data_IF_660319806632
#
_entry.id   IF_660319806632
#
_cell.length_a   1.000
_cell.length_b   1.000
_cell.length_c   1.000
_cell.angle_alpha   90.00
_cell.angle_beta   90.00
_cell.angle_gamma   90.00
#
_symmetry.space_group_name_H-M   'P 1'
#
loop_
_entity.id
_entity.type
_entity.pdbx_description
1 polymer ?
#
# COMPACT_ATOMS: atom_id res chain seq x y z
N UNK A 1 -29.22 20.73 9.89
CA UNK A 1 -28.19 21.39 8.62
C UNK A 1 -27.15 21.22 8.19
N UNK A 2 -26.52 21.10 9.16
CA UNK A 2 -25.20 21.08 9.19
C UNK A 2 -24.45 19.85 8.53
N UNK A 3 -25.48 18.56 9.02
CA UNK A 3 -24.72 17.23 8.96
C UNK A 3 -25.18 16.77 6.65
N UNK A 4 -26.52 17.47 6.35
CA UNK A 4 -26.54 17.11 5.20
C UNK A 4 -25.31 17.93 4.16
N UNK A 5 -24.49 18.98 4.51
CA UNK A 5 -23.88 19.87 3.66
C UNK A 5 -22.45 18.84 3.84
N UNK A 6 -21.94 18.33 4.84
CA UNK A 6 -21.07 17.15 5.48
C UNK A 6 -20.79 16.24 4.08
N UNK A 7 -21.90 15.57 4.26
CA UNK A 7 -22.51 14.71 2.98
C UNK A 7 -22.49 14.70 1.26
N UNK A 8 -22.26 16.31 1.18
CA UNK A 8 -22.42 16.92 -0.38
C UNK A 8 -21.00 16.66 -0.60
N UNK A 9 -20.26 17.26 0.00
CA UNK A 9 -18.48 16.95 -0.17
C UNK A 9 -17.91 15.78 -0.81
N UNK A 10 -17.42 15.85 -1.97
CA UNK A 10 -16.94 14.70 -2.06
C UNK A 10 -15.96 14.45 -1.59
N UNK A 11 -14.76 15.06 -0.83
CA UNK A 11 -13.45 15.43 0.03
C UNK A 11 -14.14 15.05 1.20
N UNK A 12 -15.17 15.07 1.67
CA UNK A 12 -15.65 14.54 3.13
C UNK A 12 -15.66 12.73 3.05
N UNK A 13 -16.41 12.54 1.65
CA UNK A 13 -16.97 11.31 1.42
C UNK A 13 -15.79 10.34 1.51
N UNK A 14 -14.85 10.92 1.00
CA UNK A 14 -13.46 10.23 0.56
C UNK A 14 -12.33 9.82 2.03
N UNK A 15 -12.81 11.36 2.83
CA UNK A 15 -12.42 11.04 4.13
C UNK A 15 -12.72 9.78 5.07
N UNK A 16 -14.11 9.98 4.93
CA UNK A 16 -15.33 8.65 5.39
C UNK A 16 -14.49 7.07 5.03
N UNK A 17 -14.68 7.31 3.52
CA UNK A 17 -13.98 5.96 2.97
C UNK A 17 -12.36 5.76 3.03
N UNK A 18 -11.45 6.74 3.15
CA UNK A 18 -10.27 6.26 3.96
C UNK A 18 -10.12 5.87 5.16
N UNK A 19 -10.98 6.49 6.43
CA UNK A 19 -11.39 6.61 7.91
C UNK A 19 -11.79 4.70 7.88
N UNK A 20 -12.48 4.42 6.84
CA UNK A 20 -13.07 2.82 6.82
C UNK A 20 -11.92 1.57 6.36
N UNK A 21 -11.59 2.12 5.57
CA UNK A 21 -10.39 1.34 4.92
C UNK A 21 -9.33 1.00 5.87
N UNK A 22 -8.68 2.25 6.38
CA UNK A 22 -7.86 2.12 7.16
C UNK A 22 -8.73 1.63 8.58
N UNK A 23 -9.84 1.47 9.35
CA UNK A 23 -10.32 0.59 10.08
C UNK A 23 -10.15 -0.88 9.84
N UNK A 24 -10.18 -1.23 8.75
CA UNK A 24 -10.41 -2.70 8.11
C UNK A 24 -9.18 -3.01 8.12
N UNK A 25 -7.72 -2.16 7.82
CA UNK A 25 -6.74 -2.90 7.86
C UNK A 25 -6.12 -2.85 8.98
N UNK A 26 -6.17 -2.17 10.35
CA UNK A 26 -5.65 -1.93 11.56
C UNK A 26 -6.63 -2.97 12.55
N UNK A 27 -7.48 -3.05 12.01
CA UNK A 27 -8.66 -4.20 12.76
C UNK A 27 -7.75 -5.69 13.30
N UNK A 28 -7.30 -5.63 14.17
CA UNK A 28 -7.06 -7.23 14.60
C UNK A 28 -5.76 -7.22 13.91
N UNK A 29 -5.04 -6.06 13.62
CA UNK A 29 -3.94 -6.68 12.41
C UNK A 29 -2.88 -7.63 13.52
N UNK A 30 -2.64 -7.53 14.24
CA UNK A 30 -1.64 -8.74 14.61
C UNK A 30 -2.00 -9.87 15.29
N UNK A 31 -3.38 -9.76 15.43
CA UNK A 31 -3.82 -11.05 15.42
C UNK A 31 -4.05 -12.09 13.97
N UNK A 32 -4.35 -11.40 12.96
CA UNK A 32 -4.20 -11.56 11.28
C UNK A 32 -3.09 -11.36 10.60
N UNK A 33 -1.82 -11.08 11.21
CA UNK A 33 -0.94 -10.91 10.53
C UNK A 33 -0.37 -12.22 10.42
N UNK A 34 -0.36 -12.75 9.15
CA UNK A 34 0.52 -13.90 8.69
C UNK A 34 2.23 -13.85 8.89
N UNK A 35 2.64 -14.40 9.41
CA UNK A 35 4.53 -14.30 9.51
C UNK A 35 4.53 -15.46 8.79
N UNK A 36 5.01 -15.35 7.49
CA UNK A 36 5.96 -16.57 6.94
C UNK A 36 6.81 -16.19 6.21
N UNK A 37 7.29 -17.24 5.07
CA UNK A 37 8.64 -16.98 4.75
C UNK A 37 9.10 -16.08 4.06
N UNK A 38 8.33 -15.17 3.36
CA UNK A 38 8.51 -13.97 2.72
C UNK A 38 8.40 -12.75 4.18
N UNK A 39 7.71 -12.90 4.95
CA UNK A 39 8.21 -12.09 5.93
C UNK A 39 9.15 -12.32 6.94
N UNK A 40 9.73 -13.39 6.95
CA UNK A 40 10.91 -13.97 7.46
C UNK A 40 12.26 -13.31 6.69
N UNK A 41 12.59 -13.48 5.11
CA UNK A 41 13.11 -13.19 4.59
C UNK A 41 13.34 -11.58 4.60
N UNK A 42 12.52 -10.70 4.40
CA UNK A 42 12.19 -9.31 4.86
C UNK A 42 12.98 -8.54 6.37
N UNK A 43 12.76 -9.68 7.30
CA UNK A 43 13.29 -9.43 8.95
C UNK A 43 14.72 -9.55 8.73
N UNK A 44 15.10 -10.89 7.68
CA UNK A 44 16.69 -10.73 7.43
C UNK A 44 17.46 -9.65 6.94
N UNK A 45 16.80 -9.28 5.76
CA UNK A 45 17.17 -8.26 5.26
C UNK A 45 17.32 -7.16 6.30
N UNK A 46 16.14 -6.97 6.93
CA UNK A 46 16.29 -5.29 7.84
C UNK A 46 17.61 -5.65 8.82
N UNK A 47 17.36 -6.73 9.64
CA UNK A 47 18.77 -7.02 10.13
C UNK A 47 20.58 -7.42 10.03
N UNK A 48 20.40 -7.36 8.91
CA UNK A 48 21.54 -7.35 8.46
C UNK A 48 22.07 -6.06 8.06
N UNK A 49 21.45 -5.43 7.09
CA UNK A 49 21.64 -3.94 6.97
C UNK A 49 21.65 -3.13 8.84
N UNK A 50 20.47 -3.33 9.71
CA UNK A 50 20.66 -2.20 10.65
C UNK A 50 21.76 -3.35 11.71
N UNK A 51 21.72 -4.14 12.16
CA UNK A 51 22.74 -4.91 12.81
C UNK A 51 24.32 -4.99 12.32
N UNK A 52 23.82 -5.76 11.44
CA UNK A 52 25.03 -6.18 11.13
C UNK A 52 26.02 -5.03 9.95
N UNK A 53 25.18 -3.90 9.80
CA UNK A 53 26.08 -2.81 8.79
C UNK A 53 26.35 -3.71 7.35
N UNK A 54 25.49 -4.20 6.97
CA UNK A 54 25.88 -5.19 5.73
C UNK A 54 24.77 -4.03 4.57
N UNK A 55 25.40 -3.48 3.45
CA UNK A 55 24.50 -3.04 2.65
C UNK A 55 24.24 -3.78 1.46
N UNK A 56 23.22 -4.20 1.61
CA UNK A 56 22.33 -5.01 0.34
C UNK A 56 21.98 -4.64 -0.84
N UNK A 57 22.28 -4.81 -1.97
CA UNK A 57 22.11 -4.22 -3.26
C UNK A 57 20.84 -4.89 -3.89
N UNK A 58 20.51 -6.31 -3.31
CA UNK A 58 19.47 -7.09 -3.89
C UNK A 58 18.94 -7.73 -2.68
N UNK A 59 17.85 -7.73 -2.78
CA UNK A 59 16.10 -8.22 -2.54
C UNK A 59 16.51 -9.44 -2.24
N UNK A 60 15.43 -10.46 -1.72
CA UNK A 60 14.86 -11.88 -1.53
C UNK A 60 14.97 -12.13 -3.01
N UNK A 61 15.48 -13.34 -3.17
CA UNK A 61 15.16 -14.61 -4.54
C UNK A 61 13.78 -14.76 -4.53
N UNK A 62 13.50 -14.85 -6.46
CA UNK A 62 12.02 -14.97 -6.61
C UNK A 62 11.64 -16.45 -6.63
N UNK A 63 10.61 -16.99 -7.14
CA UNK A 63 10.80 -18.86 -7.45
C UNK A 63 11.39 -18.65 -8.52
N UNK A 64 12.11 -18.15 -9.31
CA UNK A 64 12.75 -18.25 -10.70
C UNK A 64 14.12 -18.14 -9.84
N UNK A 65 15.11 -19.36 -9.94
CA UNK A 65 16.62 -18.96 -9.32
C UNK A 65 17.43 -18.05 -10.24
N UNK A 66 17.83 -17.70 -9.48
CA UNK A 66 18.98 -16.78 -10.19
C UNK A 66 18.30 -14.90 -10.31
N UNK A 67 16.85 -14.82 -10.20
CA UNK A 67 16.16 -13.47 -10.47
C UNK A 67 15.84 -12.92 -8.95
N UNK A 68 16.27 -12.05 -8.54
CA UNK A 68 16.30 -11.07 -7.69
C UNK A 68 14.98 -9.75 -7.65
N UNK A 69 14.24 -9.71 -6.40
CA UNK A 69 13.70 -8.52 -6.15
C UNK A 69 14.80 -7.19 -5.55
N UNK A 70 14.53 -6.03 -6.29
CA UNK A 70 15.04 -5.02 -6.10
C UNK A 70 14.85 -4.97 -4.86
N UNK A 71 15.95 -3.50 -3.73
CA UNK A 71 16.21 -3.54 -2.26
C UNK A 71 15.39 -2.40 -1.81
N UNK A 72 14.92 -1.99 -2.49
CA UNK A 72 14.01 -0.37 -1.98
C UNK A 72 12.61 -0.41 -1.37
N UNK A 73 11.77 -1.68 -1.47
CA UNK A 73 11.20 -1.94 -0.73
C UNK A 73 11.44 -2.23 0.75
N UNK A 74 13.01 -3.48 0.53
CA UNK A 74 13.19 -3.99 2.36
C UNK A 74 14.08 -2.48 2.94
N UNK A 75 14.44 -1.24 2.31
CA UNK A 75 14.98 -0.09 2.77
C UNK A 75 13.52 0.31 3.40
N UNK A 76 12.52 0.11 2.97
CA UNK A 76 11.84 0.81 3.34
C UNK A 76 11.07 0.54 4.46
N UNK A 77 11.56 -0.76 5.13
CA UNK A 77 10.64 -1.43 5.93
C UNK A 77 11.29 -1.09 7.13
N UNK A 78 12.55 -0.91 7.41
CA UNK A 78 13.84 -0.33 8.26
C UNK A 78 13.12 0.80 9.23
N UNK A 79 12.95 1.67 8.90
CA UNK A 79 12.75 2.69 9.83
C UNK A 79 11.12 2.41 10.60
N UNK A 80 10.01 1.43 9.88
CA UNK A 80 9.02 0.79 10.80
C UNK A 80 9.37 -0.31 11.45
N UNK A 81 10.20 -1.07 11.12
CA UNK A 81 11.00 -2.00 12.04
C UNK A 81 11.88 -1.73 13.35
N UNK A 82 12.54 -0.55 12.99
CA UNK A 82 13.17 -0.02 13.85
C UNK A 82 12.08 0.80 15.16
N UNK A 83 11.36 1.35 14.61
CA UNK A 83 9.94 2.13 15.38
C UNK A 83 9.43 1.04 16.66
N UNK A 84 9.55 -0.09 15.85
CA UNK A 84 8.17 -1.08 16.44
C UNK A 84 9.69 -2.13 17.07
N UNK A 85 10.59 -1.93 17.60
CA UNK A 85 11.62 -2.57 18.29
C UNK A 85 12.63 -3.64 17.76
N UNK A 86 12.35 -3.88 16.32
CA UNK A 86 12.76 -5.02 15.24
C UNK A 86 11.54 -5.68 15.23
N UNK A 87 10.12 -5.72 15.57
CA UNK A 87 9.15 -6.41 15.72
C UNK A 87 8.72 -6.59 14.09
N UNK A 88 8.42 -7.88 13.71
CA UNK A 88 7.47 -7.80 12.15
C UNK A 88 6.35 -7.01 11.78
N UNK A 89 5.63 -6.81 13.02
CA UNK A 89 4.56 -6.30 12.89
C UNK A 89 4.65 -4.82 12.75
N UNK A 90 5.81 -3.99 12.74
CA UNK A 90 6.46 -2.82 11.79
C UNK A 90 6.19 -2.59 10.69
N UNK A 91 6.52 -3.99 9.96
CA UNK A 91 6.06 -4.39 8.66
C UNK A 91 4.66 -3.81 8.22
N UNK A 92 3.52 -4.51 9.06
CA UNK A 92 2.56 -3.87 8.76
C UNK A 92 2.13 -2.61 8.85
N UNK A 93 2.95 -1.78 9.56
CA UNK A 93 2.56 -0.35 9.42
C UNK A 93 3.16 0.27 8.40
N UNK A 94 4.21 -0.30 7.11
CA UNK A 94 4.11 0.25 6.12
C UNK A 94 3.04 -0.21 5.19
N UNK A 95 2.84 -1.43 5.11
CA UNK A 95 1.67 -1.84 4.03
C UNK A 95 0.87 -1.44 4.17
N UNK A 96 -0.07 -0.70 5.27
CA UNK A 96 -1.10 -0.24 5.90
C UNK A 96 -1.22 1.25 5.97
N UNK A 97 -0.17 1.79 5.33
CA UNK A 97 0.12 3.41 4.74
C UNK A 97 0.39 3.19 3.04
N UNK A 98 0.74 2.18 2.50
CA UNK A 98 1.01 1.91 1.30
C UNK A 98 -1.09 1.44 1.09
N UNK A 99 -1.62 0.94 1.70
CA UNK A 99 -2.82 0.53 1.35
C UNK A 99 -3.55 1.87 1.44
N UNK A 100 -3.59 2.42 2.31
CA UNK A 100 -4.53 3.41 2.57
C UNK A 100 -3.77 5.13 1.06
N UNK A 101 -2.78 4.88 1.38
CA UNK A 101 -2.57 5.40 -0.17
C UNK A 101 -2.96 5.05 -1.28
N UNK A 102 -3.05 4.01 -1.36
CA UNK A 102 -3.82 3.21 -2.92
C UNK A 102 -5.25 3.48 -2.86
N UNK A 103 -6.08 3.82 -1.89
CA UNK A 103 -7.52 4.11 -1.26
C UNK A 103 -7.54 5.58 -2.11
N UNK A 104 -6.74 6.50 -1.92
CA UNK A 104 -6.78 7.85 -2.11
C UNK A 104 -6.48 7.84 -3.55
N UNK A 105 -5.35 6.62 -4.21
CA UNK A 105 -4.73 6.73 -5.52
C UNK A 105 -5.95 6.36 -6.67
N UNK A 106 -6.87 5.77 -6.25
CA UNK A 106 -8.25 5.25 -6.70
C UNK A 106 -8.91 6.21 -6.92
N UNK A 107 -9.04 7.01 -5.72
CA UNK A 107 -10.24 7.81 -6.06
C UNK A 107 -9.35 8.99 -6.72
N UNK A 108 -8.05 9.53 -6.82
CA UNK A 108 -7.47 10.79 -7.78
C UNK A 108 -7.78 10.20 -8.88
N UNK A 109 -6.58 8.89 -9.57
CA UNK A 109 -7.03 8.43 -11.00
C UNK A 109 -8.42 8.18 -11.28
N UNK A 110 -9.21 7.43 -10.76
CA UNK A 110 -10.53 7.16 -11.29
C UNK A 110 -10.99 8.71 -11.50
N UNK A 111 -11.34 9.67 -10.70
CA UNK A 111 -11.69 11.28 -10.37
C UNK A 111 -10.71 11.59 -11.72
N UNK A 112 -10.08 11.67 -12.35
CA UNK A 112 -9.42 12.26 -13.18
C UNK A 112 -9.92 11.13 -14.96
N UNK A 113 -10.44 10.32 -14.61
CA UNK A 113 -10.42 9.58 -16.30
C UNK A 113 -11.94 9.63 -15.74
N UNK A 114 -12.31 9.58 -15.35
CA UNK A 114 -14.19 8.89 -15.58
C UNK A 114 -14.83 9.80 -14.76
N UNK A 115 -14.96 10.98 -13.74
CA UNK A 115 -15.46 11.18 -12.84
C UNK A 115 -14.98 10.98 -11.49
N UNK A 116 -15.84 12.71 -10.64
CA UNK A 116 -15.34 12.30 -9.15
C UNK A 116 -16.54 11.29 -8.66
N UNK A 117 -17.47 11.26 -9.11
CA UNK A 117 -18.37 9.44 -8.63
C UNK A 117 -17.70 8.61 -8.75
N UNK A 118 -17.57 8.10 -10.07
CA UNK A 118 -16.68 7.12 -10.31
C UNK A 118 -15.02 6.66 -9.52
N UNK A 119 -14.79 7.78 -9.18
CA UNK A 119 -13.54 8.07 -8.28
C UNK A 119 -13.58 7.63 -6.85
N UNK A 120 -14.90 7.88 -6.88
CA UNK A 120 -15.25 7.65 -4.73
C UNK A 120 -15.65 5.94 -4.78
N UNK A 121 -16.62 5.71 -6.52
CA UNK A 121 -17.10 3.75 -5.95
C UNK A 121 -15.82 3.30 -6.09
N UNK A 122 -15.24 3.45 -6.75
CA UNK A 122 -13.41 2.75 -7.13
C UNK A 122 -13.03 2.58 -6.14
N UNK A 123 -12.42 3.90 -5.03
CA UNK A 123 -11.72 3.90 -3.90
C UNK A 123 -13.22 3.00 -2.79
N UNK A 124 -14.28 3.35 -2.99
CA UNK A 124 -15.13 2.60 -1.74
C UNK A 124 -15.03 1.26 -2.05
N UNK A 125 -14.92 0.61 -3.33
CA UNK A 125 -14.79 -1.06 -3.45
C UNK A 125 -13.08 -1.54 -3.07
N UNK A 126 -12.32 -0.49 -3.08
CA UNK A 126 -11.06 -1.04 -2.69
C UNK A 126 -10.82 -0.62 -1.25
N UNK A 127 -11.76 0.23 -1.07
CA UNK A 127 -11.59 0.35 0.38
C UNK A 127 -12.18 -0.97 1.99
N UNK A 128 -13.22 -1.57 0.76
CA UNK A 128 -13.80 -2.63 1.50
C UNK A 128 -13.75 -4.29 1.04
N UNK A 129 -12.97 -4.38 0.32
CA UNK A 129 -12.87 -5.72 -0.35
C UNK A 129 -11.75 -6.30 0.45
N UNK A 130 -12.28 -8.07 0.40
CA UNK A 130 -11.85 -8.70 1.52
C UNK A 130 -10.77 -8.78 1.05
N UNK A 131 -10.23 -9.23 -0.52
CA UNK A 131 -9.19 -9.33 -1.25
C UNK A 131 -8.05 -8.26 -0.91
N UNK A 132 -8.68 -6.94 -1.16
CA UNK A 132 -7.75 -5.81 -1.20
C UNK A 132 -7.36 -5.83 0.47
N UNK A 133 -7.83 -5.96 1.33
CA UNK A 133 -7.72 -6.21 2.65
C UNK A 133 -6.89 -6.74 3.02
N UNK A 134 -6.68 -7.98 3.04
CA UNK A 134 -5.99 -9.07 3.25
C UNK A 134 -4.68 -9.00 2.55
N UNK A 135 -4.27 -8.38 1.28
CA UNK A 135 -3.00 -8.27 0.26
C UNK A 135 -2.47 -7.17 1.21
N UNK A 136 -3.25 -6.06 1.67
CA UNK A 136 -2.56 -4.84 2.23
C UNK A 136 -2.10 -4.91 3.85
N UNK A 137 -2.66 -6.19 4.04
CA UNK A 137 -1.86 -6.54 5.73
C UNK A 137 -0.59 -7.43 4.88
N UNK A 138 -0.03 -8.23 4.06
CA UNK A 138 1.31 -8.47 3.80
C UNK A 138 2.22 -8.15 3.39
N UNK A 139 2.77 -8.10 4.46
CA UNK A 139 4.46 -7.58 4.25
C UNK A 139 5.43 -8.38 3.47
N UNK A 140 4.89 -7.78 2.32
CA UNK A 140 6.07 -8.90 0.71
C UNK A 140 5.83 -7.76 -0.17
N UNK A 141 7.33 -7.72 -1.24
CA UNK A 141 7.48 -7.09 -2.25
C UNK A 141 6.82 -6.79 -3.21
N UNK A 142 5.35 -7.79 -3.03
CA UNK A 142 4.68 -7.73 -4.75
C UNK A 142 3.34 -6.53 -3.86
N UNK A 143 3.54 -6.14 -2.83
CA UNK A 143 1.87 -5.62 -2.27
C UNK A 143 2.14 -4.19 -2.65
N UNK A 144 2.98 -3.19 -3.01
CA UNK A 144 3.21 -1.75 -4.00
C UNK A 144 3.15 -1.95 -5.21
N UNK A 145 2.68 -3.22 -5.67
CA UNK A 145 2.50 -3.24 -7.08
C UNK A 145 0.99 -2.48 -7.45
N UNK A 146 -0.16 -2.33 -7.01
CA UNK A 146 -1.37 -2.01 -7.28
C UNK A 146 -1.39 -0.77 -7.25
N UNK A 147 -0.10 -0.07 -6.48
CA UNK A 147 -0.55 1.69 -6.57
C UNK A 147 0.12 1.76 -7.90
N UNK A 148 1.11 1.46 -7.68
CA UNK A 148 1.82 1.39 -9.24
C UNK A 148 1.12 1.17 -10.39
N UNK A 149 0.50 0.00 -10.79
CA UNK A 149 -0.34 -0.36 -11.40
C UNK A 149 -1.39 1.04 -11.57
N UNK A 150 -2.33 1.44 -10.99
CA UNK A 150 -2.95 2.75 -11.02
C UNK A 150 -2.03 4.03 -11.49
N UNK A 151 -1.04 4.15 -11.22
CA UNK A 151 -0.46 5.40 -11.74
C UNK A 151 0.20 5.24 -13.00
N UNK A 152 0.42 4.18 -13.59
CA UNK A 152 0.92 3.90 -15.10
C UNK A 152 -0.13 3.52 -15.67
N UNK A 153 -1.47 3.04 -15.68
CA UNK A 153 -2.64 3.37 -16.24
C UNK A 153 -3.14 4.93 -16.24
N UNK A 154 -3.04 5.59 -15.14
CA UNK A 154 -3.15 7.16 -15.44
C UNK A 154 -2.11 7.92 -16.68
N UNK A 155 -0.69 7.53 -16.23
CA UNK A 155 0.37 8.00 -17.58
C UNK A 155 0.21 7.96 -18.54
N UNK A 156 -0.65 6.25 -18.96
CA UNK A 156 -0.57 6.27 -20.21
C UNK A 156 -2.09 6.73 -20.73
N UNK A 157 -3.34 6.97 -19.52
CA UNK A 157 -4.39 7.73 -20.49
C UNK A 157 -3.65 9.40 -20.65
N UNK A 158 -3.39 9.61 -19.80
CA UNK A 158 -2.55 10.68 -20.55
C UNK A 158 -1.90 11.29 -21.75
N UNK A 159 -0.82 9.80 -21.81
CA UNK A 159 -0.07 9.88 -22.94
C UNK A 159 -0.82 9.99 -24.73
N UNK A 160 -1.92 8.86 -24.42
CA UNK A 160 -3.10 8.43 -25.43
C UNK A 160 -3.77 10.18 -25.37
N UNK A 161 -4.64 10.58 -24.49
CA UNK A 161 -4.65 12.09 -24.48
C UNK A 161 -4.03 12.89 -25.06
N UNK A 162 -2.96 12.47 -25.42
CA UNK A 162 -1.96 13.69 -25.67
C UNK A 162 -1.64 15.23 -24.85
N UNK A 163 -2.44 15.29 -23.39
CA UNK A 163 -1.37 15.65 -22.61
C UNK A 163 -0.23 15.32 -21.85
N UNK A 164 0.68 15.90 -22.28
CA UNK A 164 1.97 16.00 -21.48
C UNK A 164 2.14 16.96 -20.99
N UNK A 165 2.36 17.01 -19.79
CA UNK A 165 2.80 18.08 -18.80
C UNK A 165 4.30 18.52 -18.99
#
# INVERSE_FOLDING_TARGET
MKIRNFFSSPTNKLFLIVLLGLFFRIYKAEELFLYGHDQDLAGWFVKDVVVNKHLRLIGQETSTHGIFIGPIYYYLLIPFYLLFNMDPIGGVALVTILGVFSIWSFYYVFSKVFGTREGLIASFIYSVSFYTIFNDREVVPTMPVIVWTVWFFYALDLLIRGKQR
#
